data_IF_182020866702
#
_entry.id   IF_182020866702
#
_cell.length_a   1.000
_cell.length_b   1.000
_cell.length_c   1.000
_cell.angle_alpha   90.00
_cell.angle_beta   90.00
_cell.angle_gamma   90.00
#
_symmetry.space_group_name_H-M   'P 1'
#
loop_
_entity.id
_entity.type
_entity.pdbx_description
1 polymer ?
#
# COMPACT_ATOMS: atom_id res chain seq x y z
N UNK A 1 -4.94 12.00 6.06
CA UNK A 1 -5.89 11.48 6.51
C UNK A 1 -5.87 9.69 6.36
N UNK A 2 -6.23 8.89 7.14
CA UNK A 2 -6.25 7.64 6.80
C UNK A 2 -7.63 7.00 6.47
N UNK A 3 -7.55 6.30 5.48
CA UNK A 3 -8.60 5.68 5.23
C UNK A 3 -9.41 5.15 5.35
N UNK A 4 -9.04 4.02 6.14
CA UNK A 4 -10.09 3.69 7.12
C UNK A 4 -10.94 4.57 8.10
N UNK A 5 -10.39 6.03 8.26
CA UNK A 5 -11.22 6.83 9.30
C UNK A 5 -12.36 7.63 8.15
N UNK A 6 -12.60 7.31 6.77
CA UNK A 6 -13.31 7.95 5.70
C UNK A 6 -14.89 7.78 6.59
N UNK A 7 -15.74 8.49 6.11
CA UNK A 7 -17.53 7.79 5.99
C UNK A 7 -17.88 6.80 4.86
N UNK A 8 -18.24 5.59 5.47
CA UNK A 8 -18.53 4.83 4.34
C UNK A 8 -17.49 3.66 4.31
N UNK A 9 -16.49 3.82 4.68
CA UNK A 9 -15.47 2.36 4.49
C UNK A 9 -16.29 1.25 4.83
N UNK A 10 -16.10 0.23 4.04
CA UNK A 10 -16.48 -0.89 4.27
C UNK A 10 -16.52 -1.79 5.77
N UNK A 11 -17.72 -1.63 6.45
CA UNK A 11 -16.76 -2.33 7.78
C UNK A 11 -16.40 -4.01 7.88
N UNK A 12 -16.64 -4.68 6.55
CA UNK A 12 -16.02 -6.06 6.55
C UNK A 12 -13.84 -5.86 6.72
N UNK A 13 -13.85 -4.46 5.84
CA UNK A 13 -12.06 -4.63 5.84
C UNK A 13 -11.92 -3.85 6.66
N UNK A 14 -12.49 -3.52 7.67
CA UNK A 14 -12.33 -2.32 9.23
C UNK A 14 -10.81 -2.70 9.82
N UNK A 15 -11.37 -4.15 10.29
CA UNK A 15 -10.76 -4.51 11.34
C UNK A 15 -8.99 -4.99 10.31
N UNK A 16 -8.75 -5.37 9.32
CA UNK A 16 -7.86 -5.70 8.74
C UNK A 16 -7.34 -4.24 8.47
N UNK A 17 -7.64 -3.88 8.06
CA UNK A 17 -7.36 -2.09 8.08
C UNK A 17 -6.73 -1.47 9.21
N UNK A 18 -7.20 -1.80 10.25
CA UNK A 18 -6.59 -0.98 11.87
C UNK A 18 -5.13 -1.83 11.86
N UNK A 19 -5.50 -3.39 11.76
CA UNK A 19 -4.61 -4.01 11.87
C UNK A 19 -3.10 -3.81 11.56
N UNK A 20 -3.51 -3.66 10.43
CA UNK A 20 -1.91 -3.33 9.27
C UNK A 20 -1.71 -2.03 9.83
N UNK A 21 -2.73 -0.97 10.13
CA UNK A 21 -1.99 0.45 10.22
C UNK A 21 -1.29 0.40 12.12
N UNK A 22 -1.79 -0.74 12.58
CA UNK A 22 -1.01 -0.84 14.02
C UNK A 22 0.51 -1.58 13.64
N UNK A 23 0.36 -2.29 12.65
CA UNK A 23 1.57 -3.30 12.33
C UNK A 23 2.43 -2.19 11.49
N UNK A 24 2.19 -0.96 11.31
CA UNK A 24 2.77 0.35 10.41
C UNK A 24 3.86 0.71 11.61
N UNK A 25 2.76 0.99 12.63
CA UNK A 25 3.46 1.66 14.36
C UNK A 25 4.32 0.93 14.54
N UNK A 26 4.63 -0.69 14.82
CA UNK A 26 5.65 -1.38 15.26
C UNK A 26 6.89 -1.19 14.48
N UNK A 27 6.51 -1.01 12.78
CA UNK A 27 7.93 -0.68 11.97
C UNK A 27 8.93 0.20 12.44
N UNK A 28 7.63 1.46 12.45
CA UNK A 28 8.00 2.83 12.14
C UNK A 28 8.78 3.04 13.94
N UNK A 29 8.31 2.47 14.92
CA UNK A 29 8.78 2.55 15.95
C UNK A 29 10.06 1.88 16.85
N UNK A 30 10.40 0.73 15.66
CA UNK A 30 11.66 -0.15 15.86
C UNK A 30 12.77 0.69 16.20
N UNK A 31 13.53 0.52 17.36
CA UNK A 31 14.78 1.13 17.24
C UNK A 31 16.12 -0.77 16.10
N UNK A 32 15.48 -1.65 15.67
CA UNK A 32 15.93 -2.82 14.99
C UNK A 32 16.58 -2.08 14.26
N UNK A 33 17.69 -3.08 13.85
CA UNK A 33 18.66 -2.55 12.46
C UNK A 33 17.97 -3.09 10.95
N UNK A 34 16.51 -3.91 10.87
CA UNK A 34 15.91 -4.28 9.90
C UNK A 34 15.50 -3.23 9.12
N UNK A 35 16.42 -3.27 7.51
CA UNK A 35 15.47 -2.52 6.59
C UNK A 35 14.04 -2.91 5.98
N UNK A 36 13.27 -2.41 6.53
CA UNK A 36 12.01 -2.58 6.38
C UNK A 36 11.54 -1.78 4.56
N UNK A 37 10.61 -2.20 4.26
CA UNK A 37 9.74 -1.24 3.65
C UNK A 37 8.23 -1.70 3.47
N UNK A 38 7.41 -0.95 4.13
CA UNK A 38 5.80 -1.80 4.09
C UNK A 38 5.36 -0.45 2.87
N UNK A 39 4.63 -2.03 2.08
CA UNK A 39 4.29 -1.88 1.03
C UNK A 39 2.30 -1.89 0.86
N UNK A 40 1.88 -0.65 0.73
CA UNK A 40 0.70 -0.92 1.07
C UNK A 40 -0.33 -1.02 -0.34
N UNK A 41 -1.10 -1.67 -0.68
CA UNK A 41 -1.91 -1.70 -1.78
C UNK A 41 -2.42 -0.15 -2.05
N UNK A 42 -3.54 -0.19 -3.09
CA UNK A 42 -4.47 0.40 -3.41
C UNK A 42 -5.68 0.32 -2.89
N UNK A 43 -6.72 1.33 -2.55
CA UNK A 43 -8.13 1.25 -1.89
C UNK A 43 -8.54 -0.25 -2.01
N UNK A 44 -8.57 -0.52 -3.42
CA UNK A 44 -9.14 -1.93 -4.21
C UNK A 44 -7.64 -2.74 -4.86
N UNK A 45 -7.30 -3.71 -3.81
CA UNK A 45 -6.90 -4.72 -4.68
C UNK A 45 -8.08 -6.05 -4.99
N UNK A 46 -7.75 -6.48 -6.40
CA UNK A 46 -8.16 -7.12 -7.15
C UNK A 46 -7.88 -8.15 -7.93
N UNK A 47 -8.46 -9.85 -7.71
CA UNK A 47 -7.73 -10.51 -8.53
C UNK A 47 -7.43 -10.04 -10.39
N UNK A 48 -6.31 -10.27 -10.77
CA UNK A 48 -6.55 -9.83 -12.25
C UNK A 48 -4.97 -10.05 -12.58
N UNK A 49 -4.43 -10.10 -14.05
CA UNK A 49 -3.72 -10.14 -14.93
C UNK A 49 -3.06 -8.34 -14.42
N UNK A 50 -1.83 -8.49 -15.31
CA UNK A 50 -0.93 -7.49 -15.46
C UNK A 50 -2.11 -6.00 -16.36
N UNK A 51 -2.20 -4.91 -15.93
CA UNK A 51 -2.92 -4.13 -16.32
C UNK A 51 -2.25 -3.24 -17.13
N UNK A 52 -0.69 -2.59 -16.74
CA UNK A 52 -0.27 -1.83 -17.26
C UNK A 52 0.55 -1.17 -15.87
N UNK A 53 1.22 0.01 -16.00
CA UNK A 53 2.17 0.77 -15.44
C UNK A 53 1.24 1.14 -14.16
N UNK A 54 2.03 1.12 -12.94
CA UNK A 54 1.88 1.74 -11.77
C UNK A 54 2.21 2.66 -11.52
N UNK A 55 2.02 3.70 -10.29
CA UNK A 55 2.39 4.59 -9.59
C UNK A 55 3.01 4.42 -8.07
N UNK A 56 4.10 4.79 -7.98
CA UNK A 56 4.67 4.62 -6.59
C UNK A 56 4.31 5.80 -5.74
N UNK A 57 3.96 6.05 -4.73
CA UNK A 57 3.97 7.22 -3.51
C UNK A 57 4.39 6.73 -2.21
N UNK A 58 4.16 7.69 -1.16
CA UNK A 58 4.83 7.89 0.10
C UNK A 58 3.26 7.67 1.28
N UNK A 59 2.83 8.10 1.67
CA UNK A 59 1.78 8.05 2.83
C UNK A 59 0.47 8.32 2.35
N UNK A 60 0.19 9.23 1.39
CA UNK A 60 -0.63 9.34 0.24
C UNK A 60 -1.60 8.27 0.20
N UNK A 61 -2.93 8.78 -0.26
CA UNK A 61 -3.82 7.78 -0.82
C UNK A 61 -3.75 8.19 -2.32
N UNK A 62 -3.10 6.98 -3.21
CA UNK A 62 -3.09 7.03 -4.86
C UNK A 62 -4.46 6.78 -5.19
N UNK A 63 -5.30 8.00 -5.85
CA UNK A 63 -6.18 8.10 -6.73
C UNK A 63 -5.76 7.92 -8.61
N UNK A 64 -6.82 7.93 -9.48
CA UNK A 64 -6.67 8.64 -10.89
C UNK A 64 -7.46 9.52 -10.99
N UNK A 65 -7.74 10.26 -11.91
CA UNK A 65 -8.16 11.33 -12.38
C UNK A 65 -10.09 10.39 -12.32
N UNK A 66 -10.61 9.80 -11.58
CA UNK A 66 -11.65 9.65 -11.80
C UNK A 66 -12.12 9.44 -10.05
N UNK A 67 -10.94 9.63 -9.34
CA UNK A 67 -10.75 9.11 -8.16
C UNK A 67 -10.90 7.86 -7.51
N UNK A 68 -10.19 7.06 -8.34
CA UNK A 68 -10.85 5.46 -8.23
C UNK A 68 -9.10 5.15 -7.44
N UNK A 69 -9.08 4.19 -6.34
CA UNK A 69 -7.74 3.75 -6.09
C UNK A 69 -7.81 2.32 -5.96
N UNK A 70 -7.06 1.62 -7.09
CA UNK A 70 -6.88 0.51 -7.39
C UNK A 70 -5.71 -0.28 -8.25
N UNK A 71 -5.34 -0.93 -7.90
CA UNK A 71 -4.20 -1.95 -8.33
C UNK A 71 -4.66 -3.58 -8.52
N UNK A 72 -4.28 -4.48 -9.42
CA UNK A 72 -4.30 -5.79 -9.96
C UNK A 72 -3.59 -6.86 -8.63
N UNK A 73 -3.72 -7.72 -8.22
CA UNK A 73 -2.95 -8.31 -7.54
C UNK A 73 -1.74 -8.70 -8.14
N UNK A 74 -1.61 -9.51 -9.67
CA UNK A 74 -0.78 -9.36 -10.76
C UNK A 74 0.60 -7.68 -10.38
N UNK A 75 0.00 -6.89 -10.62
CA UNK A 75 1.05 -5.73 -10.82
C UNK A 75 1.28 -5.25 -9.19
N UNK A 76 0.54 -5.34 -8.61
CA UNK A 76 1.07 -5.18 -6.39
C UNK A 76 1.83 -6.49 -6.76
N UNK A 77 1.78 -7.45 -6.98
CA UNK A 77 3.12 -8.67 -6.70
C UNK A 77 4.57 -8.14 -7.70
N UNK A 78 4.15 -7.64 -8.68
CA UNK A 78 5.43 -6.28 -9.29
C UNK A 78 6.28 -5.61 -8.43
N UNK A 79 5.06 -4.30 -8.42
CA UNK A 79 5.43 -3.27 -7.47
C UNK A 79 6.32 -4.14 -6.54
N UNK A 80 6.23 -5.22 -5.32
CA UNK A 80 6.79 -5.74 -4.23
C UNK A 80 8.18 -6.45 -5.13
N UNK A 81 8.24 -6.89 -6.36
CA UNK A 81 9.57 -7.59 -7.11
C UNK A 81 10.30 -6.05 -7.25
N UNK A 82 9.57 -5.14 -7.48
CA UNK A 82 10.59 -3.91 -8.31
C UNK A 82 11.31 -3.20 -6.97
N UNK A 83 10.33 -3.19 -5.71
CA UNK A 83 10.46 -2.72 -4.25
C UNK A 83 11.98 -3.53 -4.14
N UNK A 84 12.28 -5.02 -4.22
CA UNK A 84 12.99 -5.74 -3.72
C UNK A 84 14.60 -6.04 -4.52
N UNK A 85 14.43 -5.47 -6.02
CA UNK A 85 15.47 -5.41 -6.88
C UNK A 85 16.36 -4.16 -6.36
N UNK A 86 15.30 -3.12 -6.54
CA UNK A 86 15.78 -1.70 -6.48
C UNK A 86 16.22 -1.25 -4.89
N UNK A 87 15.53 -1.74 -3.92
CA UNK A 87 15.83 -1.22 -2.47
C UNK A 87 15.71 0.24 -2.57
N UNK A 88 14.59 0.81 -3.03
CA UNK A 88 14.87 2.73 -3.27
C UNK A 88 14.01 3.05 -2.14
N UNK A 89 13.29 2.37 -1.28
CA UNK A 89 12.43 2.72 0.29
C UNK A 89 12.91 2.41 1.32
N UNK A 90 14.59 2.47 1.62
CA UNK A 90 14.42 1.87 3.11
C UNK A 90 14.15 2.50 4.15
N UNK A 91 12.92 1.93 5.02
CA UNK A 91 11.96 1.54 6.20
C UNK A 91 11.61 3.17 5.86
N UNK A 92 10.38 2.93 4.82
CA UNK A 92 9.45 3.55 4.63
C UNK A 92 8.58 2.98 4.05
N UNK A 93 7.16 3.73 4.15
CA UNK A 93 5.41 3.20 3.62
C UNK A 93 5.50 3.60 2.16
N UNK A 94 5.25 2.72 1.22
CA UNK A 94 4.67 3.22 0.14
C UNK A 94 3.68 2.94 -0.21
N UNK A 95 2.78 3.61 -0.87
CA UNK A 95 1.73 3.05 -1.81
C UNK A 95 1.76 2.78 -2.65
N UNK A 96 1.13 1.89 -3.51
CA UNK A 96 0.94 1.89 -5.03
C UNK A 96 -0.45 1.73 -6.06
N UNK A 97 -0.58 2.34 -7.25
CA UNK A 97 -2.03 1.98 -7.73
C UNK A 97 -1.60 2.54 -8.80
N UNK A 98 -2.60 2.28 -10.09
CA UNK A 98 -2.66 3.02 -11.16
C UNK A 98 -2.60 3.83 -11.32
#
# INVERSE_FOLDING_TARGET
MKLVTVPGFPEEYKGEALAQGEALEVFRASNSDVNWTFVSPAAEIFPGDKQGQYRVGGDQLLTDSEGNSRISVADYAVALIDELEYAEHPRQRIGVAY
#
